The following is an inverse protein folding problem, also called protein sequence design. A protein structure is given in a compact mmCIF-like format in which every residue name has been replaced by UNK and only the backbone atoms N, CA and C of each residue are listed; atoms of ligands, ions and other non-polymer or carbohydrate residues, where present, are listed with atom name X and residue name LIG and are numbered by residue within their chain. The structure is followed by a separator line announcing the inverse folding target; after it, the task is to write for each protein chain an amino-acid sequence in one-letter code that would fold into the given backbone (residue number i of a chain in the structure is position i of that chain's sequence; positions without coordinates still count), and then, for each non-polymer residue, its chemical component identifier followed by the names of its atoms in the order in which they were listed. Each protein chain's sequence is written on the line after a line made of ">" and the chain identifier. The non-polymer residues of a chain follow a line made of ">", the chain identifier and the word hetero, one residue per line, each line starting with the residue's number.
data_IF_869699659051
#
_entry.id   IF_869699659051
#
_cell.length_a   1.000
_cell.length_b   1.000
_cell.length_c   1.000
_cell.angle_alpha   90.00
_cell.angle_beta   90.00
_cell.angle_gamma   90.00
#
_symmetry.space_group_name_H-M   'P 1'
#
loop_
_entity.id
_entity.type
_entity.pdbx_description
1 polymer ?
#
# COMPACT_ATOMS: atom_id res chain seq x y z
N UNK A 1 11.69 -3.81 -0.98
CA UNK A 1 11.86 -2.90 0.01
C UNK A 1 11.08 -3.23 1.23
N UNK A 2 11.91 -2.89 2.48
CA UNK A 2 10.85 -2.96 4.00
C UNK A 2 11.22 -1.19 4.37
N UNK A 3 10.03 -0.41 4.61
CA UNK A 3 10.02 0.57 5.90
C UNK A 3 9.62 0.11 6.90
N UNK A 4 9.96 1.34 7.77
CA UNK A 4 9.65 1.52 9.27
C UNK A 4 9.25 2.63 9.64
N UNK A 5 8.02 2.69 9.49
CA UNK A 5 7.57 4.31 10.03
C UNK A 5 6.69 4.13 11.79
N UNK A 6 7.30 3.55 12.29
CA UNK A 6 6.58 3.29 13.46
C UNK A 6 5.90 4.32 14.36
N UNK A 7 6.69 5.77 13.59
CA UNK A 7 5.76 6.84 14.51
C UNK A 7 4.62 7.03 13.60
N UNK A 8 4.16 6.88 12.47
CA UNK A 8 3.02 7.44 12.05
C UNK A 8 1.88 6.11 12.19
N UNK A 9 2.35 4.82 12.24
CA UNK A 9 1.46 3.60 12.79
C UNK A 9 2.24 2.40 13.20
N UNK A 10 2.41 2.44 13.96
CA UNK A 10 3.45 1.29 14.50
C UNK A 10 2.61 -0.12 14.08
N UNK A 11 1.18 -0.16 14.22
CA UNK A 11 1.02 -1.85 14.03
C UNK A 11 0.48 -1.60 12.43
N UNK A 12 0.41 -1.15 11.62
CA UNK A 12 0.89 -0.73 9.99
C UNK A 12 2.37 -0.98 9.49
N UNK A 13 3.10 -0.18 10.38
CA UNK A 13 4.49 0.40 9.33
C UNK A 13 5.70 -0.25 9.80
N UNK A 14 5.67 -1.53 10.98
CA UNK A 14 6.33 -1.92 11.53
C UNK A 14 6.60 -3.52 11.24
N UNK A 15 7.46 -3.69 10.19
CA UNK A 15 7.96 -3.27 9.23
C UNK A 15 6.46 -2.98 7.86
N UNK A 16 6.82 -2.26 6.80
CA UNK A 16 5.70 -2.56 5.94
C UNK A 16 6.57 -2.80 4.39
N UNK A 17 5.92 -2.99 3.60
CA UNK A 17 6.64 -3.76 2.62
C UNK A 17 6.79 -3.00 1.57
N UNK A 18 7.52 -2.31 0.53
CA UNK A 18 7.17 -1.49 -0.77
C UNK A 18 7.73 -1.97 -1.76
N UNK A 19 6.73 -2.04 -2.88
CA UNK A 19 7.40 -2.70 -4.61
C UNK A 19 7.15 -1.66 -5.21
N UNK A 20 7.90 -1.22 -5.54
CA UNK A 20 7.76 0.17 -6.52
C UNK A 20 7.51 -0.35 -8.24
N UNK A 21 6.88 -0.20 -8.97
CA UNK A 21 6.79 0.18 -10.33
C UNK A 21 7.14 1.34 -11.16
N UNK A 22 7.38 1.42 -12.47
CA UNK A 22 6.75 2.24 -13.14
C UNK A 22 5.79 2.32 -13.94
N UNK A 23 5.47 1.39 -14.30
CA UNK A 23 4.54 0.96 -14.95
C UNK A 23 3.98 0.08 -15.08
N UNK A 24 2.75 -0.45 -14.95
CA UNK A 24 1.96 -1.52 -14.88
C UNK A 24 0.87 -1.16 -15.98
N UNK A 25 0.90 -2.61 -16.68
CA UNK A 25 -0.07 -3.60 -17.63
C UNK A 25 -1.46 -3.27 -16.86
N UNK A 26 -2.72 -3.19 -17.30
CA UNK A 26 -4.16 -3.51 -16.74
C UNK A 26 -4.09 -5.41 -16.48
N UNK A 27 -3.11 -5.44 -17.26
CA UNK A 27 -3.15 -7.38 -17.06
C UNK A 27 -1.98 -7.62 -16.17
N UNK A 28 -1.34 -6.97 -15.59
CA UNK A 28 -0.55 -7.32 -14.19
C UNK A 28 -0.66 -7.30 -13.50
N UNK A 29 -1.64 -6.07 -12.40
CA UNK A 29 -2.19 -5.62 -11.88
C UNK A 29 -2.25 -6.73 -10.72
N UNK A 30 -3.04 -7.85 -11.46
CA UNK A 30 -3.20 -9.10 -10.31
C UNK A 30 -2.02 -9.57 -9.98
N UNK A 31 -1.23 -10.04 -11.29
CA UNK A 31 -0.53 -11.16 -10.76
C UNK A 31 0.72 -9.96 -9.75
N UNK A 32 1.05 -8.90 -9.32
CA UNK A 32 2.13 -8.05 -8.92
C UNK A 32 1.33 -7.87 -7.51
N UNK A 33 0.33 -7.84 -7.52
CA UNK A 33 -0.32 -7.86 -5.86
C UNK A 33 -0.64 -8.95 -5.22
N UNK A 34 -0.80 -10.30 -6.18
CA UNK A 34 -0.16 -12.05 -5.61
C UNK A 34 1.11 -12.13 -5.37
N UNK A 35 2.03 -11.74 -5.66
CA UNK A 35 3.14 -11.29 -5.44
C UNK A 35 3.60 -10.58 -4.12
N UNK A 36 3.11 -9.62 -4.07
CA UNK A 36 3.20 -8.97 -2.79
C UNK A 36 2.05 -9.68 -2.07
N UNK A 37 0.91 -9.92 -1.85
CA UNK A 37 0.44 -10.99 -0.76
C UNK A 37 1.23 -11.96 -0.11
N UNK A 38 1.84 -12.70 -1.35
CA UNK A 38 3.04 -13.90 -1.24
C UNK A 38 3.72 -13.07 -0.22
N UNK A 39 4.57 -12.50 -1.00
CA UNK A 39 5.63 -12.07 0.18
C UNK A 39 5.20 -11.80 1.37
N UNK A 40 4.41 -10.71 1.69
CA UNK A 40 3.83 -10.79 2.90
C UNK A 40 3.39 -11.64 3.97
N UNK A 41 3.08 -12.70 3.83
CA UNK A 41 2.32 -13.81 4.21
C UNK A 41 3.65 -14.92 4.45
N UNK A 42 4.40 -14.67 3.71
CA UNK A 42 5.98 -15.66 4.22
C UNK A 42 6.85 -14.58 4.89
N UNK A 43 6.69 -13.26 4.97
CA UNK A 43 7.70 -12.89 5.82
C UNK A 43 6.59 -12.53 7.12
N UNK A 44 6.09 -12.51 7.22
CA UNK A 44 5.18 -12.03 8.10
C UNK A 44 4.57 -10.45 8.69
N UNK A 45 4.99 -10.05 7.03
CA UNK A 45 4.58 -8.13 7.30
C UNK A 45 3.38 -8.10 7.09
N UNK A 46 2.29 -6.98 7.75
CA UNK A 46 1.13 -6.89 8.02
C UNK A 46 0.48 -5.75 6.83
N UNK A 47 1.76 -5.16 6.23
CA UNK A 47 1.13 -4.00 5.19
C UNK A 47 2.37 -4.20 4.40
N UNK A 48 1.30 -3.49 2.86
CA UNK A 48 2.60 -3.75 1.71
C UNK A 48 1.91 -1.95 1.01
N UNK A 49 2.69 -1.47 0.40
CA UNK A 49 2.57 -0.33 -0.67
C UNK A 49 3.07 -0.93 -2.16
N UNK A 50 1.78 -0.89 -2.84
CA UNK A 50 2.07 -0.71 -4.42
C UNK A 50 2.77 0.38 -4.89
N UNK A 51 3.84 1.15 -5.26
CA UNK A 51 3.73 2.30 -5.38
C UNK A 51 4.09 2.56 -7.16
N UNK A 52 3.19 3.61 -7.54
CA UNK A 52 3.33 3.74 -9.27
C UNK A 52 4.22 5.09 -9.68
N UNK A 53 5.09 5.08 -10.51
CA UNK A 53 5.20 6.90 -11.72
C UNK A 53 3.91 7.18 -11.76
N UNK A 54 2.83 6.65 -12.18
CA UNK A 54 1.84 6.62 -13.13
C UNK A 54 0.48 6.82 -12.02
N UNK A 55 -0.84 7.59 -12.25
CA UNK A 55 -2.35 7.03 -11.60
C UNK A 55 -2.04 5.84 -11.68
N UNK A 56 -2.44 5.10 -10.31
CA UNK A 56 -2.50 4.15 -9.86
C UNK A 56 -4.11 3.17 -10.72
N UNK A 57 -3.58 2.14 -10.50
CA UNK A 57 -5.38 1.17 -11.51
C UNK A 57 -6.30 1.60 -10.53
N UNK A 58 -7.05 2.19 -10.72
CA UNK A 58 -8.84 1.81 -10.37
C UNK A 58 -9.07 0.44 -10.52
N UNK A 59 -8.90 -0.21 -8.76
CA UNK A 59 -9.51 -1.50 -8.84
C UNK A 59 -10.17 -1.54 -7.44
N UNK A 60 -10.46 -2.47 -6.57
CA UNK A 60 -10.65 -3.64 -5.32
C UNK A 60 -9.00 -3.99 -5.21
N UNK A 61 -8.53 -3.26 -4.14
CA UNK A 61 -7.27 -4.48 -3.66
C UNK A 61 -7.98 -5.58 -3.52
N UNK A 62 -7.27 -6.52 -3.35
CA UNK A 62 -7.52 -8.18 -3.10
C UNK A 62 -6.60 -8.10 -1.71
N UNK A 63 -6.11 -7.11 -0.97
CA UNK A 63 -5.79 -7.17 0.62
C UNK A 63 -6.22 -6.02 0.52
N UNK A 64 -6.84 -5.92 2.03
CA UNK A 64 -7.45 -5.01 2.68
C UNK A 64 -6.09 -3.88 3.40
N UNK A 65 -4.88 -4.53 3.45
CA UNK A 65 -3.69 -4.45 3.40
C UNK A 65 -2.59 -4.19 2.58
N UNK A 66 -3.02 -3.74 1.28
CA UNK A 66 -2.29 -3.85 0.48
C UNK A 66 -3.03 -2.60 -0.19
N UNK A 67 -1.76 -1.39 -0.37
CA UNK A 67 -2.29 -0.12 -0.50
C UNK A 67 -1.30 0.27 -2.38
N UNK A 68 -2.79 1.37 -2.55
CA UNK A 68 -2.27 1.41 -4.31
C UNK A 68 -1.80 2.88 -4.08
N UNK A 69 -0.26 3.66 -4.33
CA UNK A 69 -0.19 4.77 -4.41
C UNK A 69 0.53 5.46 -5.69
N UNK A 70 0.17 6.65 -5.73
CA UNK A 70 1.40 6.96 -7.25
C UNK A 70 2.76 7.23 -5.93
N UNK A 71 3.96 7.87 -6.25
CA UNK A 71 5.24 7.60 -5.77
C UNK A 71 4.99 9.17 -5.00
N UNK A 72 4.61 10.07 -6.24
CA UNK A 72 4.36 11.35 -5.58
C UNK A 72 3.19 11.67 -4.45
N UNK A 73 2.47 10.85 -4.18
CA UNK A 73 1.22 10.82 -3.07
C UNK A 73 1.73 10.16 -1.45
N UNK A 74 2.42 9.25 -1.65
CA UNK A 74 3.70 8.59 -1.25
C UNK A 74 4.38 9.52 -0.08
N UNK A 75 5.31 10.02 -1.22
CA UNK A 75 6.46 10.75 -0.32
C UNK A 75 5.59 12.36 -0.08
N UNK A 76 4.62 12.72 -0.66
CA UNK A 76 3.58 14.02 0.08
C UNK A 76 3.02 13.58 1.29
N UNK A 77 2.50 12.25 1.28
CA UNK A 77 1.62 12.08 2.70
C UNK A 77 2.65 11.60 3.87
N UNK A 78 3.63 11.14 3.41
CA UNK A 78 4.93 10.80 4.65
C UNK A 78 5.88 12.07 4.70
N UNK A 79 5.94 13.16 3.59
CA UNK A 79 6.18 14.67 4.32
C UNK A 79 5.44 15.32 5.48
N UNK A 80 4.31 15.37 4.73
CA UNK A 80 3.28 15.58 5.89
C UNK A 80 3.02 15.35 6.79
N UNK A 81 3.87 13.81 7.23
CA UNK A 81 3.16 13.11 8.32
C UNK A 81 2.13 13.04 8.85
N UNK A 82 1.09 12.07 7.28
CA UNK A 82 -0.35 11.95 6.75
C UNK A 82 -0.53 10.94 6.06
N UNK A 83 0.87 9.90 6.13
CA UNK A 83 0.14 8.45 5.96
C UNK A 83 -0.50 7.73 6.50
N UNK A 84 -0.10 8.06 7.55
CA UNK A 84 -1.00 6.63 8.73
C UNK A 84 -2.33 6.92 8.58
N UNK A 85 -2.73 8.42 8.94
CA UNK A 85 -3.98 8.88 9.03
C UNK A 85 -4.83 8.27 7.65
N UNK A 86 -3.99 8.52 6.21
CA UNK A 86 -4.88 8.37 5.03
C UNK A 86 -5.18 6.91 4.89
N UNK A 87 -3.58 5.92 5.34
CA UNK A 87 -3.84 4.40 4.86
C UNK A 87 -5.49 3.76 6.22
N UNK A 88 -5.22 4.69 7.31
CA UNK A 88 -6.75 4.14 8.13
C UNK A 88 -7.49 4.54 7.33
N UNK A 89 -7.83 5.38 7.16
CA UNK A 89 -9.34 6.07 6.32
C UNK A 89 -9.75 4.74 4.99
N UNK A 90 -8.57 4.59 4.69
CA UNK A 90 -8.55 3.54 2.98
C UNK A 90 -9.12 2.16 3.24
N UNK A 91 -8.28 1.36 4.62
CA UNK A 91 -8.86 0.79 4.91
C UNK A 91 -9.84 0.44 5.94
N UNK A 92 -10.89 1.54 6.60
CA UNK A 92 -11.85 1.29 7.26
C UNK A 92 -13.10 1.94 5.57
N UNK A 93 -12.61 2.60 5.00
CA UNK A 93 -13.33 2.35 3.59
C UNK A 93 -13.57 1.30 3.15
N UNK A 94 -12.42 0.18 2.91
CA UNK A 94 -12.21 -0.88 1.88
C UNK A 94 -13.52 -2.26 3.13
N UNK A 95 -13.56 -1.85 4.21
CA UNK A 95 -13.46 -2.84 5.20
C UNK A 95 -15.05 -2.37 5.50
N UNK A 96 -15.46 -1.29 5.80
CA UNK A 96 -16.92 -1.37 6.35
C UNK A 96 -17.63 -0.67 4.62
N UNK A 97 -17.29 -0.20 3.86
CA UNK A 97 -18.13 0.02 2.57
C UNK A 97 -18.82 1.76 2.64
N UNK A 98 -18.32 2.28 3.68
CA UNK A 98 -19.33 3.46 3.91
C UNK A 98 -18.60 4.92 3.12
N UNK A 99 -19.80 5.36 2.75
CA UNK A 99 -19.15 6.65 1.23
C UNK A 99 -18.45 7.48 2.00
#
# INVERSE_FOLDING_TARGET
>A
MLIWLPEEDADLFDPAVVEIKRRISPSNVRKVEEQLVRFMQHSGVRCGFLLTEEEPPKKTALSPFVFWLSIADFVALTTDRRLGQYIRNLRNHAAHGAP
#
